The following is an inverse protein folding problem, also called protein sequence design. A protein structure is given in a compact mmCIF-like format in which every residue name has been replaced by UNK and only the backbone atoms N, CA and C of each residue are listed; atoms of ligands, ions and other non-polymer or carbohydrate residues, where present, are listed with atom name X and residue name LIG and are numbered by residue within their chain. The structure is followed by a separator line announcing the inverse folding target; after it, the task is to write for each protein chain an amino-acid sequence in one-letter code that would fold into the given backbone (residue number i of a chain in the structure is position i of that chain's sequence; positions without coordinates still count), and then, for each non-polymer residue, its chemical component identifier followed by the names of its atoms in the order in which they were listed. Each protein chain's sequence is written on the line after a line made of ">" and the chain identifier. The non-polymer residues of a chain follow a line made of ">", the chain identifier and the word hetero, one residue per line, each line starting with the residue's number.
data_IF_443299883027
#
_entry.id   IF_443299883027
#
_cell.length_a   1.000
_cell.length_b   1.000
_cell.length_c   1.000
_cell.angle_alpha   90.00
_cell.angle_beta   90.00
_cell.angle_gamma   90.00
#
_symmetry.space_group_name_H-M   'P 1'
#
loop_
_entity.id
_entity.type
_entity.pdbx_description
1 polymer ?
#
# COMPACT_ATOMS: atom_id res chain seq x y z
N UNK A 1 4.83 26.22 24.11
CA UNK A 1 4.83 26.73 22.54
C UNK A 1 3.29 27.11 22.24
N UNK A 2 3.25 28.53 21.81
CA UNK A 2 2.30 28.76 21.11
C UNK A 2 2.17 28.80 19.75
N UNK A 3 0.91 27.43 19.22
CA UNK A 3 0.84 26.94 17.98
C UNK A 3 0.22 28.27 17.30
N UNK A 4 0.75 28.58 16.30
CA UNK A 4 0.09 30.08 15.43
C UNK A 4 -0.91 29.79 14.44
N UNK A 5 -2.01 30.06 14.58
CA UNK A 5 -3.32 29.28 13.91
C UNK A 5 -2.82 29.92 12.69
N UNK A 6 -2.86 28.88 11.57
CA UNK A 6 -2.27 28.94 10.13
C UNK A 6 -3.71 28.67 9.71
N UNK A 7 -4.71 29.69 8.62
CA UNK A 7 -5.95 29.71 8.46
C UNK A 7 -5.65 29.35 7.21
N UNK A 8 -5.71 28.49 6.34
CA UNK A 8 -5.61 28.13 4.82
C UNK A 8 -6.94 29.02 4.10
N UNK A 9 -7.47 29.68 3.54
CA UNK A 9 -8.79 30.39 2.80
C UNK A 9 -8.19 29.90 1.29
N UNK A 10 -9.37 29.04 0.56
CA UNK A 10 -9.29 28.84 -0.97
C UNK A 10 -9.74 30.48 -1.83
N UNK A 11 -8.86 30.95 -2.54
CA UNK A 11 -9.70 32.44 -3.16
C UNK A 11 -9.60 31.97 -4.58
N UNK A 12 -10.32 32.64 -4.83
CA UNK A 12 -11.51 32.35 -6.17
C UNK A 12 -10.26 32.46 -7.24
N UNK A 13 -10.58 31.32 -7.74
CA UNK A 13 -10.23 30.98 -9.43
C UNK A 13 -9.47 31.99 -10.15
N UNK A 14 -8.56 32.69 -10.33
CA UNK A 14 -7.99 33.56 -11.48
C UNK A 14 -8.74 33.73 -12.79
N UNK A 15 -9.29 34.61 -13.39
CA UNK A 15 -10.30 34.61 -14.53
C UNK A 15 -9.19 33.55 -16.21
N UNK A 16 -7.65 34.07 -15.45
CA UNK A 16 -6.94 33.54 -16.76
C UNK A 16 -7.00 31.71 -16.54
N UNK A 17 -6.61 31.52 -16.03
CA UNK A 17 -6.66 30.01 -15.21
C UNK A 17 -8.00 28.83 -15.87
N UNK A 18 -8.98 29.85 -15.34
CA UNK A 18 -10.73 29.14 -16.07
C UNK A 18 -10.39 29.37 -17.38
N UNK A 19 -9.78 30.05 -18.47
CA UNK A 19 -10.10 30.20 -19.82
C UNK A 19 -8.66 29.16 -20.24
N UNK A 20 -7.79 28.91 -19.99
CA UNK A 20 -6.93 27.85 -19.73
C UNK A 20 -7.54 26.75 -19.77
N UNK A 21 -8.02 25.96 -18.34
CA UNK A 21 -8.69 24.89 -18.12
C UNK A 21 -10.00 24.67 -19.40
N UNK A 22 -10.53 25.43 -19.62
CA UNK A 22 -11.85 25.49 -20.34
C UNK A 22 -10.92 25.04 -21.69
N UNK A 23 -9.89 25.75 -22.52
CA UNK A 23 -9.44 25.54 -23.68
C UNK A 23 -8.68 23.56 -23.62
N UNK A 24 -8.29 23.65 -22.43
CA UNK A 24 -7.77 22.35 -22.47
C UNK A 24 -8.79 21.14 -21.81
N UNK A 25 -9.44 21.19 -21.64
CA UNK A 25 -10.84 20.37 -21.08
C UNK A 25 -10.18 19.62 -20.20
N UNK A 26 -9.54 20.71 -19.03
CA UNK A 26 -9.34 20.32 -17.90
C UNK A 26 -10.22 19.68 -16.66
N UNK A 27 -9.86 18.33 -16.25
CA UNK A 27 -10.87 17.40 -15.29
C UNK A 27 -9.64 17.93 -13.75
N UNK A 28 -10.04 18.52 -12.88
CA UNK A 28 -9.66 18.30 -11.60
C UNK A 28 -9.47 16.90 -11.26
N UNK A 29 -8.56 16.30 -10.50
CA UNK A 29 -7.77 15.14 -10.23
C UNK A 29 -8.18 14.97 -8.68
N UNK A 30 -7.89 13.52 -8.59
CA UNK A 30 -8.17 13.76 -7.09
C UNK A 30 -7.74 14.45 -5.41
N UNK A 31 -8.47 14.82 -4.93
CA UNK A 31 -8.09 15.63 -3.89
C UNK A 31 -7.45 15.12 -2.73
N UNK A 32 -7.32 15.86 -1.68
CA UNK A 32 -6.74 15.14 -0.48
C UNK A 32 -7.39 14.36 0.25
N UNK A 33 -8.76 14.97 0.11
CA UNK A 33 -9.48 13.95 0.64
C UNK A 33 -10.02 12.57 -0.05
N UNK A 34 -9.35 12.48 -1.18
CA UNK A 34 -10.05 11.06 -1.90
C UNK A 34 -8.77 10.53 -1.13
N UNK A 35 -7.62 10.40 -0.66
CA UNK A 35 -6.75 9.67 -0.35
C UNK A 35 -7.44 9.54 1.20
N UNK A 36 -8.19 9.81 1.99
CA UNK A 36 -9.20 9.06 3.11
C UNK A 36 -10.02 8.41 2.72
N UNK A 37 -10.53 8.16 1.54
CA UNK A 37 -11.28 7.19 1.65
C UNK A 37 -10.77 5.53 1.39
N UNK A 38 -12.23 5.29 2.40
CA UNK A 38 -11.72 3.78 2.08
C UNK A 38 -11.64 3.35 0.82
N UNK A 39 -10.77 2.59 0.65
CA UNK A 39 -10.13 2.34 -0.48
C UNK A 39 -10.53 0.30 -0.41
N UNK A 40 -11.02 -0.35 -2.02
CA UNK A 40 -11.75 -1.84 -1.91
C UNK A 40 -10.35 -2.75 -1.14
N UNK A 41 -10.74 -3.96 -0.60
CA UNK A 41 -10.25 -4.95 -0.57
C UNK A 41 -9.15 -4.56 -1.37
N UNK A 42 -7.90 -5.12 -0.79
CA UNK A 42 -6.73 -5.93 -1.74
C UNK A 42 -7.04 -6.79 -1.99
N UNK A 43 -6.77 -7.50 -3.30
CA UNK A 43 -7.05 -8.82 -3.82
C UNK A 43 -5.77 -9.96 -3.22
N UNK A 44 -5.94 -11.37 -3.44
CA UNK A 44 -5.20 -11.55 -2.59
C UNK A 44 -3.90 -11.86 -3.35
N UNK A 45 -3.52 -11.36 -4.75
CA UNK A 45 -2.47 -11.68 -5.33
C UNK A 45 -1.54 -10.38 -4.95
N UNK A 46 -2.32 -9.52 -4.34
CA UNK A 46 -1.29 -7.86 -3.63
C UNK A 46 -0.89 -8.32 -2.31
N UNK A 47 -1.74 -9.15 -2.00
CA UNK A 47 -1.24 -9.81 -0.21
C UNK A 47 -0.12 -10.62 -0.04
N UNK A 48 -0.22 -11.47 -1.00
CA UNK A 48 0.79 -12.64 -1.35
C UNK A 48 2.05 -12.18 -1.91
N UNK A 49 3.46 -12.01 -1.63
CA UNK A 49 4.39 -12.28 -1.94
C UNK A 49 4.77 -13.01 -3.58
N UNK A 50 5.01 -12.54 -4.40
CA UNK A 50 5.13 -13.86 -5.75
C UNK A 50 6.35 -14.85 -5.38
N UNK A 51 6.44 -15.68 -6.48
CA UNK A 51 7.83 -16.62 -6.23
C UNK A 51 9.28 -16.17 -6.56
N UNK A 52 9.30 -14.68 -7.23
CA UNK A 52 10.50 -13.83 -7.07
C UNK A 52 10.49 -13.15 -6.34
N UNK A 53 10.13 -12.50 -5.14
CA UNK A 53 9.63 -11.96 -4.51
C UNK A 53 9.96 -12.64 -2.83
N UNK A 54 10.07 -13.62 -2.72
CA UNK A 54 10.14 -14.90 -1.56
C UNK A 54 11.27 -15.11 -1.75
N UNK A 55 12.46 -14.79 -0.44
CA UNK A 55 13.46 -15.10 -0.12
C UNK A 55 13.95 -16.62 -0.36
N UNK A 56 15.45 -16.68 -1.26
CA UNK A 56 15.93 -17.70 -1.74
C UNK A 56 16.90 -18.00 -0.17
N UNK A 57 16.40 -18.94 0.01
CA UNK A 57 16.97 -20.11 1.14
C UNK A 57 18.57 -20.75 0.86
N UNK A 58 19.63 -20.85 0.78
CA UNK A 58 20.45 -21.66 0.84
C UNK A 58 20.88 -22.53 2.00
N UNK A 59 20.99 -23.42 2.65
CA UNK A 59 21.34 -24.44 3.88
C UNK A 59 22.68 -25.01 3.35
N UNK A 60 23.37 -24.50 3.80
CA UNK A 60 24.97 -24.93 3.77
C UNK A 60 25.17 -26.34 4.47
N UNK A 61 25.44 -27.41 3.95
CA UNK A 61 25.83 -28.90 5.23
C UNK A 61 24.69 -28.87 5.56
N UNK A 62 23.31 -29.12 5.48
CA UNK A 62 22.18 -29.70 5.86
C UNK A 62 21.31 -30.90 5.52
N UNK A 63 21.06 -31.60 5.36
CA UNK A 63 20.85 -32.91 5.13
C UNK A 63 19.08 -32.80 4.93
N UNK A 64 18.61 -31.10 5.08
CA UNK A 64 17.05 -30.81 4.96
C UNK A 64 17.13 -30.80 3.16
N UNK A 65 15.78 -31.26 2.55
CA UNK A 65 15.83 -31.40 1.51
C UNK A 65 14.51 -30.10 1.60
N UNK A 66 14.15 -29.35 0.56
CA UNK A 66 13.38 -27.88 0.54
C UNK A 66 12.14 -28.35 0.22
N UNK A 67 11.39 -29.54 0.36
CA UNK A 67 10.23 -29.82 0.22
C UNK A 67 10.08 -29.94 1.97
N UNK A 68 10.99 -30.63 2.71
CA UNK A 68 10.75 -30.85 4.24
C UNK A 68 10.73 -29.13 4.78
N UNK A 69 11.83 -28.57 4.68
CA UNK A 69 12.13 -27.28 5.22
C UNK A 69 10.26 -26.24 4.70
N UNK A 70 10.21 -26.72 3.40
CA UNK A 70 8.34 -25.57 3.51
C UNK A 70 7.36 -26.25 4.09
N UNK A 71 7.52 -27.27 4.31
CA UNK A 71 6.08 -28.23 5.29
C UNK A 71 6.27 -27.43 6.38
N UNK A 72 7.63 -27.59 7.21
CA UNK A 72 7.99 -27.06 8.42
C UNK A 72 7.60 -25.49 8.74
N UNK A 73 7.88 -24.85 7.84
CA UNK A 73 7.34 -23.21 7.48
C UNK A 73 6.00 -23.45 7.85
N UNK A 74 5.43 -23.81 6.79
CA UNK A 74 3.76 -23.47 6.71
C UNK A 74 3.33 -24.00 8.03
N UNK A 75 3.68 -24.94 8.32
CA UNK A 75 3.41 -25.83 9.81
C UNK A 75 3.29 -24.27 10.77
N UNK A 76 4.58 -23.86 10.96
CA UNK A 76 4.51 -22.47 12.16
C UNK A 76 4.34 -21.80 11.57
N UNK A 77 3.81 -21.35 10.62
CA UNK A 77 2.95 -20.09 10.27
C UNK A 77 1.73 -20.36 10.69
N UNK A 78 0.85 -21.03 10.47
CA UNK A 78 -0.54 -21.56 10.97
C UNK A 78 0.05 -21.94 12.41
N UNK A 79 0.52 -22.52 12.86
CA UNK A 79 0.36 -22.06 14.57
C UNK A 79 0.38 -21.05 14.82
N UNK A 80 1.14 -20.48 14.76
CA UNK A 80 1.59 -19.23 15.40
C UNK A 80 0.58 -18.04 15.12
N UNK A 81 -0.53 -18.06 13.92
CA UNK A 81 -1.82 -17.24 13.47
C UNK A 81 -2.61 -17.54 14.18
N UNK A 82 -2.82 -19.03 15.25
CA UNK A 82 -3.57 -19.23 15.59
C UNK A 82 -3.64 -18.80 17.75
N UNK A 83 -2.21 -18.22 18.07
CA UNK A 83 -2.04 -17.99 18.89
C UNK A 83 -2.13 -16.37 19.43
N UNK A 84 -2.39 -15.85 18.22
CA UNK A 84 -3.21 -14.33 18.03
C UNK A 84 -4.16 -13.88 17.84
N UNK A 85 -4.92 -14.79 18.57
CA UNK A 85 -6.48 -14.67 18.47
C UNK A 85 -7.84 -15.02 19.79
#
# INVERSE_FOLDING_TARGET
>A
MKRNKVAFLKPEEPAFIRKIKEKLRYQEGPDVDTKRQELSKSDEIDVNDREDEVPTVVLENSDVTKEEANSFIESQICTFRIKDN
#
